data_IF_850825111985
#
_entry.id   IF_850825111985
#
_cell.length_a   1.000
_cell.length_b   1.000
_cell.length_c   1.000
_cell.angle_alpha   90.00
_cell.angle_beta   90.00
_cell.angle_gamma   90.00
#
_symmetry.space_group_name_H-M   'P 1'
#
loop_
_entity.id
_entity.type
_entity.pdbx_description
1 polymer ?
#
# COMPACT_ATOMS: atom_id res chain seq x y z
N UNK A 1 -18.32 -0.04 -15.96
CA UNK A 1 -16.91 0.56 -15.48
C UNK A 1 -16.43 -0.09 -14.17
N UNK A 2 -15.27 -1.01 -13.99
CA UNK A 2 -14.86 -1.82 -13.22
C UNK A 2 -13.82 -0.41 -12.21
N UNK A 3 -13.87 -0.27 -11.08
CA UNK A 3 -13.34 0.78 -10.50
C UNK A 3 -12.35 0.22 -8.96
N UNK A 4 -11.48 0.70 -8.69
CA UNK A 4 -10.72 -0.06 -7.50
C UNK A 4 -10.70 1.20 -6.48
N UNK A 5 -10.25 0.98 -5.43
CA UNK A 5 -9.70 1.89 -4.49
C UNK A 5 -8.26 1.52 -3.98
N UNK A 6 -7.36 2.24 -4.23
CA UNK A 6 -6.28 2.14 -4.31
C UNK A 6 -5.60 3.27 -3.00
N UNK A 7 -4.74 2.67 -1.87
CA UNK A 7 -4.31 3.18 -0.96
C UNK A 7 -2.66 3.11 -0.65
N UNK A 8 -2.26 4.04 -0.68
CA UNK A 8 -0.79 4.28 -0.38
C UNK A 8 -0.64 5.12 0.85
N UNK A 9 -0.27 3.90 2.37
CA UNK A 9 -0.11 4.77 3.71
C UNK A 9 1.15 4.21 4.20
N UNK A 10 1.66 5.70 3.56
CA UNK A 10 3.31 5.15 4.16
C UNK A 10 3.64 5.84 5.75
N UNK A 11 4.65 6.19 5.93
CA UNK A 11 4.94 5.85 7.28
C UNK A 11 4.44 7.45 7.80
N UNK A 12 4.30 8.50 7.34
CA UNK A 12 4.12 9.98 7.56
C UNK A 12 2.75 10.28 6.85
N UNK A 13 2.50 9.57 5.62
CA UNK A 13 1.90 9.68 4.71
C UNK A 13 0.42 9.16 3.88
N UNK A 14 -0.39 9.79 3.80
CA UNK A 14 -1.76 8.65 3.20
C UNK A 14 -2.57 9.38 1.95
N UNK A 15 -1.98 8.26 0.87
CA UNK A 15 -2.95 8.77 -0.19
C UNK A 15 -3.83 7.73 -0.73
N UNK A 16 -5.22 7.77 -0.50
CA UNK A 16 -6.42 6.85 -1.40
C UNK A 16 -6.85 7.60 -2.78
N UNK A 17 -7.36 6.49 -3.55
CA UNK A 17 -7.08 7.02 -4.34
C UNK A 17 -8.63 6.24 -5.63
N UNK A 18 -9.35 6.91 -6.47
CA UNK A 18 -10.51 5.64 -6.74
C UNK A 18 -9.91 5.54 -8.62
N UNK A 19 -9.51 4.49 -8.54
CA UNK A 19 -8.84 4.26 -10.22
C UNK A 19 -9.92 3.68 -11.05
N UNK A 20 -10.01 3.77 -11.78
CA UNK A 20 -10.78 3.05 -12.98
C UNK A 20 -9.67 1.98 -14.05
N UNK A 21 -10.27 0.67 -13.51
CA UNK A 21 -9.32 -0.55 -13.51
C UNK A 21 -8.86 -1.07 -15.45
N UNK A 22 -9.77 -0.19 -16.32
CA UNK A 22 -9.65 -0.43 -17.48
C UNK A 22 -8.52 0.66 -17.94
N UNK A 23 -8.62 1.98 -17.45
CA UNK A 23 -8.16 3.21 -18.68
C UNK A 23 -6.98 3.68 -17.21
N UNK A 24 -6.63 3.19 -15.85
CA UNK A 24 -5.68 3.72 -14.88
C UNK A 24 -6.15 5.29 -14.41
N UNK A 25 -7.32 5.82 -15.12
CA UNK A 25 -7.32 6.81 -14.70
C UNK A 25 -8.01 7.50 -13.54
N UNK A 26 -6.98 8.07 -12.76
CA UNK A 26 -7.93 8.82 -11.27
C UNK A 26 -8.72 9.57 -11.61
N UNK A 27 -10.09 9.15 -10.67
CA UNK A 27 -11.09 9.18 -10.81
C UNK A 27 -11.27 10.49 -9.41
N UNK A 28 -10.71 10.24 -8.53
CA UNK A 28 -10.84 11.17 -7.51
C UNK A 28 -9.54 10.36 -6.65
N UNK A 29 -9.01 11.70 -5.57
CA UNK A 29 -8.22 11.42 -4.59
C UNK A 29 -8.28 12.03 -3.18
N UNK A 30 -8.05 11.44 -2.42
CA UNK A 30 -8.04 12.04 -0.63
C UNK A 30 -6.30 11.66 -0.31
N UNK A 31 -6.20 12.57 0.45
CA UNK A 31 -4.53 12.78 0.95
C UNK A 31 -4.72 13.63 2.72
N UNK A 32 -3.94 12.72 3.36
CA UNK A 32 -3.68 13.07 4.82
C UNK A 32 -2.09 13.28 4.88
N UNK A 33 -1.60 13.90 5.77
CA UNK A 33 -0.79 13.89 6.38
C UNK A 33 -0.42 12.55 7.46
N UNK A 34 -1.55 11.55 7.92
CA UNK A 34 -1.65 11.06 8.96
C UNK A 34 -1.07 9.76 8.37
N UNK A 35 0.18 9.55 8.30
CA UNK A 35 0.31 8.16 8.42
C UNK A 35 0.71 7.53 9.21
N UNK A 36 0.81 5.90 9.01
CA UNK A 36 0.96 4.68 9.70
C UNK A 36 1.40 5.04 11.52
N UNK A 37 2.38 5.91 10.86
CA UNK A 37 3.21 6.08 12.33
C UNK A 37 2.68 7.47 13.34
N UNK A 38 1.22 8.23 12.65
CA UNK A 38 0.52 9.04 13.72
C UNK A 38 -0.82 8.02 14.11
N UNK A 39 -1.16 7.87 13.03
CA UNK A 39 -2.38 6.62 13.69
C UNK A 39 -1.78 5.26 14.14
N UNK A 40 -0.49 4.65 14.24
CA UNK A 40 -0.56 4.08 15.75
C UNK A 40 0.44 4.28 16.92
N UNK A 41 0.36 5.66 17.19
CA UNK A 41 0.16 6.45 18.44
C UNK A 41 -1.00 6.72 18.49
N UNK A 42 -1.89 7.10 18.28
CA UNK A 42 -3.26 7.30 18.33
C UNK A 42 -4.15 6.26 18.97
N UNK A 43 -3.99 4.99 18.17
CA UNK A 43 -4.31 3.79 18.72
C UNK A 43 -3.67 3.59 19.97
N UNK A 44 -2.64 3.10 20.57
CA UNK A 44 -1.78 3.33 21.37
C UNK A 44 -2.75 3.84 22.52
N UNK A 45 -2.99 5.44 22.33
CA UNK A 45 -3.41 5.91 23.59
C UNK A 45 -5.07 5.46 23.49
N UNK A 46 -5.33 4.62 23.14
CA UNK A 46 -7.28 3.91 23.14
C UNK A 46 -7.04 2.45 23.57
N UNK A 47 -7.05 2.22 24.85
CA UNK A 47 -6.69 1.00 25.36
C UNK A 47 -7.93 -0.20 25.05
N UNK A 48 -8.49 0.13 24.24
CA UNK A 48 -10.21 -0.56 24.32
C UNK A 48 -10.20 -1.37 23.10
N UNK A 49 -9.66 -1.15 21.76
CA UNK A 49 -10.32 -0.96 20.07
C UNK A 49 -9.11 -1.69 19.79
N UNK A 50 -9.44 -3.13 19.12
CA UNK A 50 -8.35 -3.77 18.41
C UNK A 50 -7.39 -3.09 17.15
N UNK A 51 -6.42 -3.26 17.51
CA UNK A 51 -5.82 -2.30 16.45
C UNK A 51 -5.92 -2.40 14.55
N UNK A 52 -6.59 -3.74 14.26
CA UNK A 52 -6.92 -4.07 13.02
C UNK A 52 -8.29 -2.81 13.07
N UNK A 53 -8.68 -2.83 14.20
CA UNK A 53 -10.47 -2.19 13.98
C UNK A 53 -10.33 -1.17 13.67
N UNK A 54 -9.27 -0.24 14.51
CA UNK A 54 -8.71 1.32 14.79
C UNK A 54 -8.59 1.38 13.17
N UNK A 55 -7.70 0.57 12.66
CA UNK A 55 -7.19 1.14 11.25
C UNK A 55 -8.14 1.11 10.11
N UNK A 56 -8.86 0.37 10.26
CA UNK A 56 -9.96 0.45 9.31
C UNK A 56 -10.84 0.98 9.82
N UNK A 57 -11.75 1.82 10.53
CA UNK A 57 -12.27 3.03 11.20
C UNK A 57 -11.78 4.29 10.47
N UNK A 58 -10.19 4.44 10.51
CA UNK A 58 -9.68 5.30 9.62
C UNK A 58 -9.39 5.41 8.21
N UNK A 59 -9.52 3.72 7.78
CA UNK A 59 -9.90 4.03 6.25
C UNK A 59 -11.61 4.08 5.87
N UNK A 60 -12.33 4.00 6.51
CA UNK A 60 -13.61 3.90 6.05
C UNK A 60 -13.85 5.75 6.29
N UNK A 61 -13.44 6.01 7.01
CA UNK A 61 -13.31 8.10 7.38
C UNK A 61 -12.67 8.26 5.89
N UNK A 62 -11.76 8.11 5.77
CA UNK A 62 -10.79 8.83 4.32
C UNK A 62 -11.60 7.78 3.25
N UNK A 63 -12.56 6.92 3.30
CA UNK A 63 -13.44 6.63 1.79
C UNK A 63 -14.55 7.27 1.85
N UNK A 64 -15.18 7.62 3.27
CA UNK A 64 -16.67 8.49 3.17
C UNK A 64 -16.20 9.87 2.58
N UNK A 65 -15.02 10.38 3.22
CA UNK A 65 -14.35 11.47 2.93
C UNK A 65 -13.78 11.80 1.30
N UNK A 66 -13.39 10.78 0.69
CA UNK A 66 -13.64 10.98 -0.63
C UNK A 66 -14.22 10.79 -1.44
N UNK A 67 -15.77 10.19 -1.18
CA UNK A 67 -16.85 9.86 -1.79
C UNK A 67 -17.66 11.45 -1.67
N UNK A 68 -17.24 12.06 -0.23
CA UNK A 68 -18.74 13.25 -0.34
C UNK A 68 -17.47 14.43 -1.23
N UNK A 69 -16.45 14.31 -1.15
CA UNK A 69 -15.69 15.14 -1.89
C UNK A 69 -15.48 15.47 -3.41
N UNK A 70 -15.92 13.82 -4.10
CA UNK A 70 -15.85 13.72 -5.37
C UNK A 70 -16.94 13.54 -5.89
N UNK A 71 -18.31 13.42 -5.00
CA UNK A 71 -20.07 12.47 -5.32
C UNK A 71 -19.79 11.07 -6.15
N UNK A 72 -18.89 10.58 -5.69
CA UNK A 72 -18.75 8.97 -6.04
C UNK A 72 -19.47 8.03 -5.44
N UNK A 73 -20.25 7.29 -6.06
CA UNK A 73 -20.17 6.16 -5.57
C UNK A 73 -19.27 5.10 -5.00
N UNK A 74 -18.85 5.13 -3.65
CA UNK A 74 -17.82 3.99 -2.97
C UNK A 74 -18.12 2.57 -2.77
N UNK A 75 -19.49 2.25 -2.31
CA UNK A 75 -20.12 1.07 -2.37
C UNK A 75 -19.49 -0.28 -2.81
N UNK A 76 -19.10 -1.02 -2.03
CA UNK A 76 -18.71 -2.35 -2.76
C UNK A 76 -17.67 -2.69 -3.55
N UNK A 77 -16.69 -1.32 -3.44
CA UNK A 77 -15.65 -1.07 -4.43
C UNK A 77 -14.30 -1.92 -3.18
N UNK A 78 -13.51 -2.95 -4.24
CA UNK A 78 -12.28 -3.58 -3.80
C UNK A 78 -11.46 -2.39 -3.28
N UNK A 79 -10.92 -2.61 -2.08
CA UNK A 79 -9.92 -1.92 -1.48
C UNK A 79 -8.28 -2.45 -1.42
N UNK A 80 -7.46 -2.26 -1.82
CA UNK A 80 -5.86 -2.39 -2.16
C UNK A 80 -5.09 -1.53 -1.04
N UNK A 81 -4.18 -1.86 0.06
CA UNK A 81 -3.58 -0.85 0.72
C UNK A 81 -2.45 -1.42 0.31
N UNK A 82 -1.24 -0.59 0.14
CA UNK A 82 0.30 -0.75 0.04
C UNK A 82 1.00 -0.28 1.27
N UNK A 83 2.13 -0.27 1.08
CA UNK A 83 2.64 1.00 1.72
C UNK A 83 2.95 0.28 3.65
N UNK A 84 3.30 0.85 4.43
CA UNK A 84 3.07 0.21 6.00
C UNK A 84 2.37 0.15 6.95
N UNK A 85 1.30 0.18 6.01
CA UNK A 85 -0.61 -0.53 6.69
C UNK A 85 -0.20 -1.98 6.83
N UNK A 86 1.12 -2.82 6.34
CA UNK A 86 1.44 -4.50 6.65
C UNK A 86 2.36 -4.37 7.67
N UNK A 87 3.08 -3.64 8.18
CA UNK A 87 4.03 -3.50 8.95
C UNK A 87 3.63 -4.06 10.66
N UNK A 88 4.87 -3.54 11.23
CA UNK A 88 4.90 -4.44 12.83
C UNK A 88 3.91 -3.06 13.30
N UNK A 89 4.12 -2.15 13.04
CA UNK A 89 3.32 -0.81 13.45
C UNK A 89 1.97 -0.29 12.53
N UNK A 90 1.64 -1.23 11.53
CA UNK A 90 0.43 -1.01 10.81
C UNK A 90 -0.61 -1.52 11.53
N UNK A 91 -1.59 -1.72 10.32
CA UNK A 91 -2.85 -2.24 10.59
C UNK A 91 -2.78 -3.93 11.01
N UNK A 92 -2.16 -4.79 10.02
CA UNK A 92 -1.56 -6.03 10.00
C UNK A 92 -0.38 -6.27 9.45
N UNK A 93 0.14 -6.74 10.88
CA UNK A 93 1.66 -7.34 10.14
C UNK A 93 1.68 -8.57 9.26
N UNK A 94 2.33 -8.56 8.20
CA UNK A 94 2.02 -9.30 7.42
C UNK A 94 3.87 -9.74 6.49
N UNK A 95 4.18 -11.09 6.74
CA UNK A 95 5.60 -11.68 6.28
C UNK A 95 5.91 -10.64 4.81
N UNK A 96 7.08 -10.67 4.72
CA UNK A 96 8.03 -10.02 3.81
C UNK A 96 7.96 -10.76 2.39
N UNK A 97 7.41 -10.53 1.22
CA UNK A 97 8.21 -11.68 -0.09
C UNK A 97 9.85 -11.63 -0.20
N UNK A 98 9.94 -12.77 -0.44
CA UNK A 98 11.27 -12.88 -0.51
C UNK A 98 12.18 -12.50 -1.89
N UNK A 99 13.09 -12.38 -2.04
CA UNK A 99 14.04 -12.34 -3.93
C UNK A 99 13.78 -13.42 -4.07
N UNK A 100 14.29 -13.77 -5.42
CA UNK A 100 14.18 -13.04 -6.37
C UNK A 100 12.57 -13.06 -6.40
N UNK A 101 11.79 -11.50 -6.66
CA UNK A 101 10.81 -11.25 -6.75
C UNK A 101 9.92 -10.78 -7.99
N UNK A 102 9.66 -11.67 -8.49
CA UNK A 102 8.47 -11.40 -9.96
C UNK A 102 8.09 -10.12 -9.96
N UNK A 103 8.07 -8.73 -10.74
CA UNK A 103 7.34 -7.76 -11.04
C UNK A 103 5.96 -7.91 -11.52
N UNK A 104 5.42 -9.04 -11.63
CA UNK A 104 3.94 -9.42 -12.27
C UNK A 104 3.02 -9.61 -11.03
N UNK A 105 3.51 -9.52 -9.53
CA UNK A 105 2.65 -9.88 -8.47
C UNK A 105 2.37 -10.85 -8.06
N UNK A 106 3.15 -12.06 -8.72
CA UNK A 106 2.52 -13.72 -8.72
C UNK A 106 2.80 -14.24 -7.31
N UNK A 107 4.53 -13.27 -6.64
CA UNK A 107 4.85 -13.43 -5.90
C UNK A 107 4.63 -12.79 -4.41
N UNK A 108 3.85 -11.54 -5.01
CA UNK A 108 3.51 -10.45 -3.35
C UNK A 108 2.80 -11.38 -2.45
N UNK A 109 3.35 -11.09 -1.17
CA UNK A 109 2.55 -11.77 -0.10
C UNK A 109 1.28 -10.73 0.05
N UNK A 110 0.24 -11.20 0.39
CA UNK A 110 -1.16 -10.55 0.73
C UNK A 110 -2.09 -10.70 1.42
N UNK A 111 -2.70 -10.49 2.60
CA UNK A 111 -3.96 -10.52 3.36
C UNK A 111 -5.05 -10.36 2.77
N UNK A 112 -6.19 -11.02 2.50
CA UNK A 112 -7.32 -11.04 2.04
C UNK A 112 -8.14 -10.61 2.71
N UNK A 113 -9.14 -9.89 3.11
CA UNK A 113 -10.16 -9.80 4.08
C UNK A 113 -11.78 -9.79 2.91
N UNK A 114 -12.60 -11.26 2.76
CA UNK A 114 -13.69 -10.97 1.78
C UNK A 114 -14.89 -9.90 1.94
N UNK A 115 -14.77 -9.86 3.40
CA UNK A 115 -16.14 -9.00 3.36
C UNK A 115 -15.26 -7.57 4.36
N UNK A 116 -14.62 -6.84 3.90
CA UNK A 116 -14.59 -5.46 4.41
C UNK A 116 -15.54 -4.60 4.88
N UNK A 117 -15.73 -4.25 6.11
CA UNK A 117 -17.25 -3.48 6.46
C UNK A 117 -18.52 -4.19 6.40
N UNK A 118 -18.80 -5.60 6.15
CA UNK A 118 -20.30 -5.56 6.01
C UNK A 118 -20.67 -5.65 4.39
N UNK A 119 -19.41 -4.95 3.17
CA UNK A 119 -20.08 -4.53 2.31
C UNK A 119 -20.22 -5.59 1.46
N UNK A 120 -19.71 -6.69 1.21
CA UNK A 120 -19.17 -7.41 0.25
C UNK A 120 -18.40 -7.46 -0.64
N UNK A 121 -17.28 -6.30 -0.45
CA UNK A 121 -15.80 -6.03 -1.10
C UNK A 121 -14.79 -6.23 -0.20
N UNK A 122 -13.58 -7.04 -1.08
CA UNK A 122 -12.36 -7.34 -0.40
C UNK A 122 -11.54 -6.14 -0.13
N UNK A 123 -10.96 -6.25 1.18
CA UNK A 123 -9.98 -5.27 1.57
C UNK A 123 -8.26 -6.52 1.16
N UNK A 124 -7.65 -6.23 0.50
CA UNK A 124 -6.06 -6.36 0.41
C UNK A 124 -5.23 -5.61 0.88
N UNK A 125 -4.61 -6.39 1.48
CA UNK A 125 -3.04 -5.68 2.10
C UNK A 125 -2.05 -6.05 1.74
N UNK A 126 -1.42 -5.00 1.10
CA UNK A 126 0.07 -6.11 0.17
C UNK A 126 1.53 -5.55 1.12
N UNK A 127 1.72 -6.83 1.41
CA UNK A 127 3.54 -6.58 1.95
C UNK A 127 4.71 -6.44 1.21
N UNK A 128 5.31 -5.95 1.43
CA UNK A 128 6.91 -5.63 1.17
C UNK A 128 7.87 -6.58 0.59
N UNK A 129 9.16 -6.11 0.34
CA UNK A 129 10.00 -7.40 0.09
C UNK A 129 11.17 -7.21 0.60
N UNK A 130 11.72 -8.22 1.19
CA UNK A 130 13.14 -8.43 1.89
C UNK A 130 14.12 -9.05 0.78
N UNK A 131 15.28 -8.89 1.47
CA UNK A 131 16.66 -9.48 1.00
C UNK A 131 17.55 -10.10 2.34
N UNK A 132 18.41 -10.44 2.41
CA UNK A 132 18.95 -11.07 3.56
C UNK A 132 19.52 -9.98 4.58
N UNK A 133 19.41 -8.56 3.88
CA UNK A 133 20.20 -7.21 4.48
C UNK A 133 19.34 -6.19 4.33
N UNK A 134 18.26 -5.42 3.62
CA UNK A 134 17.41 -4.72 3.57
C UNK A 134 15.48 -4.95 3.29
N UNK A 135 15.16 -4.31 3.57
CA UNK A 135 13.86 -4.25 3.18
C UNK A 135 13.13 -3.08 2.57
N UNK A 136 12.19 -3.53 1.38
CA UNK A 136 11.41 -2.37 1.08
C UNK A 136 9.55 -2.60 1.15
N UNK A 137 8.94 -1.23 0.77
CA UNK A 137 7.22 -1.49 1.52
C UNK A 137 6.85 -0.64 0.78
N UNK A 138 6.39 -0.84 -0.26
CA UNK A 138 5.59 0.05 -1.23
C UNK A 138 6.52 0.53 -2.63
N UNK A 139 7.28 0.02 -2.84
CA UNK A 139 7.98 0.27 -3.58
C UNK A 139 7.83 -0.85 -4.72
N UNK A 140 7.88 -2.40 -4.56
CA UNK A 140 7.41 -3.38 -4.88
C UNK A 140 6.56 -3.18 -5.50
N UNK A 141 5.31 -2.64 -5.13
CA UNK A 141 3.77 -2.12 -5.74
C UNK A 141 4.39 -0.87 -6.85
N UNK A 142 5.13 -0.15 -6.60
CA UNK A 142 5.37 0.90 -7.95
C UNK A 142 6.47 0.15 -9.01
N UNK A 143 7.23 -1.05 -9.02
CA UNK A 143 7.66 -2.09 -9.90
C UNK A 143 6.79 -2.64 -10.72
N UNK A 144 5.51 -3.31 -9.83
CA UNK A 144 4.58 -4.17 -10.29
C UNK A 144 4.10 -3.44 -11.56
N UNK A 145 3.59 -2.08 -11.10
CA UNK A 145 2.91 -1.04 -11.81
C UNK A 145 3.58 -0.61 -12.89
N UNK A 146 5.04 -0.25 -12.49
CA UNK A 146 5.68 0.48 -13.62
C UNK A 146 6.11 -0.13 -15.02
N UNK A 147 6.04 -1.56 -14.68
CA UNK A 147 6.13 -2.64 -16.03
C UNK A 147 7.61 -2.67 -16.39
N UNK A 148 8.63 -1.93 -15.47
CA UNK A 148 10.05 -1.88 -16.04
C UNK A 148 10.44 -3.07 -16.08
N UNK A 149 11.81 -2.62 -17.66
CA UNK A 149 12.50 -3.86 -17.79
C UNK A 149 14.12 -3.98 -17.38
N UNK A 150 14.98 -4.91 -17.76
CA UNK A 150 15.81 -4.98 -17.49
C UNK A 150 16.95 -3.73 -17.18
N UNK A 151 17.58 -3.57 -15.89
CA UNK A 151 18.38 -2.74 -15.57
C UNK A 151 18.60 -2.61 -14.21
N UNK A 152 19.01 -1.46 -13.63
CA UNK A 152 18.91 -0.68 -12.46
C UNK A 152 17.28 0.65 -12.56
N UNK A 153 16.32 0.60 -11.91
CA UNK A 153 15.56 1.27 -11.59
C UNK A 153 15.75 1.91 -10.28
N UNK A 154 15.79 3.20 -10.37
CA UNK A 154 16.08 4.10 -8.89
C UNK A 154 14.31 4.52 -8.24
N UNK A 155 14.15 4.21 -7.19
CA UNK A 155 13.04 4.87 -6.90
C UNK A 155 13.41 5.91 -5.69
N UNK A 156 13.20 6.93 -5.79
CA UNK A 156 13.70 8.12 -5.18
C UNK A 156 12.53 8.52 -4.11
N UNK A 157 13.20 9.12 -2.77
CA UNK A 157 12.42 9.04 -1.68
C UNK A 157 13.53 9.35 -0.56
N UNK A 158 12.95 9.73 0.92
CA UNK A 158 13.91 9.88 2.32
C UNK A 158 14.72 8.49 2.10
N UNK A 159 14.68 7.51 1.78
CA UNK A 159 14.87 5.52 1.79
C UNK A 159 14.86 5.70 0.23
N UNK A 160 15.76 5.81 -0.88
CA UNK A 160 16.03 5.80 -2.25
C UNK A 160 16.23 4.25 -2.36
N UNK A 161 15.85 3.40 -2.70
CA UNK A 161 15.94 2.35 -3.28
C UNK A 161 16.10 2.24 -4.55
N UNK A 162 17.73 1.63 -5.28
CA UNK A 162 18.08 1.14 -6.21
C UNK A 162 17.85 -0.40 -6.38
N UNK A 163 17.34 -0.64 -7.60
CA UNK A 163 17.31 -1.87 -7.49
C UNK A 163 17.35 -2.41 -8.73
N UNK A 164 18.23 -3.63 -8.68
CA UNK A 164 18.30 -4.63 -9.68
C UNK A 164 17.12 -5.12 -10.77
N UNK A 165 17.01 -5.34 -11.71
CA UNK A 165 15.92 -5.73 -12.55
C UNK A 165 16.25 -6.89 -13.29
N UNK A 166 16.21 -8.10 -13.33
CA UNK A 166 16.84 -9.00 -14.02
C UNK A 166 15.74 -9.73 -14.75
N UNK A 167 15.11 -10.45 -16.22
CA UNK A 167 14.23 -11.20 -16.51
C UNK A 167 13.13 -11.27 -15.78
N UNK A 168 12.43 -9.77 -15.62
CA UNK A 168 11.22 -9.51 -14.88
C UNK A 168 10.97 -9.74 -13.49
N UNK A 169 12.01 -9.38 -12.96
CA UNK A 169 12.52 -10.05 -11.46
C UNK A 169 13.42 -8.69 -10.33
N UNK A 170 12.72 -8.74 -9.51
CA UNK A 170 13.94 -7.96 -8.77
C UNK A 170 14.99 -8.95 -8.08
N UNK A 171 15.71 -8.70 -8.33
CA UNK A 171 17.01 -9.38 -8.25
C UNK A 171 17.83 -9.18 -6.81
N UNK A 172 18.25 -8.14 -6.34
CA UNK A 172 18.49 -7.66 -5.22
C UNK A 172 18.19 -6.15 -5.06
N UNK A 173 18.31 -5.36 -4.20
CA UNK A 173 18.16 -3.95 -4.22
C UNK A 173 19.09 -3.20 -2.94
N UNK A 174 19.16 -2.04 -3.14
CA UNK A 174 20.02 -1.46 -1.65
C UNK A 174 19.16 -0.22 -1.63
N UNK A 175 19.23 0.05 -0.30
CA UNK A 175 18.36 1.47 0.15
C UNK A 175 19.69 2.42 0.04
N UNK A 176 19.65 3.95 -0.04
CA UNK A 176 20.27 4.78 0.24
C UNK A 176 19.46 6.03 0.81
N UNK A 177 20.05 6.10 2.08
CA UNK A 177 19.54 8.06 2.47
C UNK A 177 20.23 9.47 1.74
N UNK A 178 19.19 9.64 1.38
CA UNK A 178 19.04 10.79 -0.16
C UNK A 178 18.52 11.80 -0.28
N UNK A 179 17.24 11.70 1.47
CA UNK A 179 16.22 12.45 1.22
C UNK A 179 16.68 13.65 2.43
N UNK A 180 17.59 13.42 2.86
CA UNK A 180 17.71 14.20 3.90
C UNK A 180 18.03 15.59 3.56
#
# INVERSE_FOLDING_TARGET
MKTILCCDWGTTSFRLRLVDQDTYAVQAEFLSSTGVAATFREWKEQSEINRFDFYSERLKSSISELARKSTVNTDNIPVIVSGMASSSIGMEEIPYAELPFRINGSQASVRVFDDYNGSGAPLIIVSGVKSNVDVMRGEETQLIGASVGDGIVVLPGTHSKWVQMIDGRVNSFATFFTGE
#
